data_IF_340552356587
#
_entry.id   IF_340552356587
#
_cell.length_a   1.000
_cell.length_b   1.000
_cell.length_c   1.000
_cell.angle_alpha   90.00
_cell.angle_beta   90.00
_cell.angle_gamma   90.00
#
_symmetry.space_group_name_H-M   'P 1'
#
loop_
_entity.id
_entity.type
_entity.pdbx_description
1 polymer ?
#
# COMPACT_ATOMS: atom_id res chain seq x y z
N UNK A 1 -11.73 -32.94 -1.67
CA UNK A 1 -12.82 -32.33 -2.30
C UNK A 1 -12.79 -30.54 -1.90
N UNK A 2 -12.78 -29.91 -2.84
CA UNK A 2 -12.53 -28.59 -2.13
C UNK A 2 -13.89 -28.00 -1.40
N UNK A 3 -13.06 -27.27 -0.23
CA UNK A 3 -14.09 -26.81 1.00
C UNK A 3 -15.28 -25.96 0.38
N UNK A 4 -16.51 -26.18 0.67
CA UNK A 4 -17.33 -25.08 0.70
C UNK A 4 -16.64 -23.17 1.06
N UNK A 5 -17.31 -22.73 -0.04
CA UNK A 5 -17.09 -21.24 0.15
C UNK A 5 -17.68 -20.59 1.49
N UNK A 6 -17.61 -20.28 2.44
CA UNK A 6 -17.83 -19.83 3.27
C UNK A 6 -18.75 -18.52 2.67
N UNK A 7 -19.98 -18.77 3.45
CA UNK A 7 -20.96 -17.26 2.97
C UNK A 7 -20.26 -16.10 3.70
N UNK A 8 -20.51 -15.18 3.52
CA UNK A 8 -20.13 -13.89 4.10
C UNK A 8 -21.17 -14.13 5.13
N UNK A 9 -22.00 -14.66 5.59
CA UNK A 9 -23.02 -14.78 6.70
C UNK A 9 -22.44 -15.41 8.22
N UNK A 10 -21.51 -16.15 7.48
CA UNK A 10 -20.37 -17.16 8.48
C UNK A 10 -19.23 -16.59 9.10
N UNK A 11 -18.95 -15.36 8.52
CA UNK A 11 -17.79 -14.52 8.54
C UNK A 11 -17.73 -14.22 10.31
N UNK A 12 -16.25 -14.75 10.86
CA UNK A 12 -16.40 -14.43 12.50
C UNK A 12 -15.06 -13.47 12.26
N UNK A 13 -14.76 -12.41 13.54
CA UNK A 13 -14.21 -11.12 13.66
C UNK A 13 -12.72 -11.85 13.76
N UNK A 14 -12.69 -12.62 13.74
CA UNK A 14 -10.92 -13.33 14.26
C UNK A 14 -10.62 -14.63 13.76
N UNK A 15 -10.96 -14.83 12.56
CA UNK A 15 -10.92 -16.31 12.26
C UNK A 15 -9.35 -16.43 12.04
N UNK A 16 -8.61 -15.33 11.41
CA UNK A 16 -7.24 -15.57 11.37
C UNK A 16 -5.96 -15.05 12.16
N UNK A 17 -6.44 -14.64 13.24
CA UNK A 17 -5.57 -13.94 14.18
C UNK A 17 -6.01 -15.01 16.30
N UNK A 18 -7.11 -15.53 15.99
CA UNK A 18 -7.15 -16.49 17.68
C UNK A 18 -8.13 -17.76 17.02
N UNK A 19 -7.13 -18.43 16.22
CA UNK A 19 -7.38 -19.92 15.63
C UNK A 19 -6.61 -21.02 16.54
N UNK A 20 -6.83 -21.85 17.31
CA UNK A 20 -5.93 -23.15 17.48
C UNK A 20 -6.73 -24.32 17.06
N UNK A 21 -5.98 -24.84 16.14
CA UNK A 21 -6.62 -26.45 15.33
C UNK A 21 -6.97 -25.88 13.95
N UNK A 22 -6.70 -27.44 13.11
CA UNK A 22 -6.17 -26.79 11.76
C UNK A 22 -6.35 -26.57 10.53
N UNK A 23 -6.70 -25.36 10.41
CA UNK A 23 -7.23 -24.44 9.20
C UNK A 23 -5.72 -24.69 8.74
N UNK A 24 -5.93 -24.21 7.27
CA UNK A 24 -5.11 -24.56 6.15
C UNK A 24 -5.36 -23.31 5.27
N UNK A 25 -3.62 -22.84 5.42
CA UNK A 25 -3.73 -21.65 4.56
C UNK A 25 -4.96 -21.48 3.12
N UNK A 26 -5.25 -20.26 3.10
CA UNK A 26 -6.16 -20.30 2.21
C UNK A 26 -7.14 -18.82 2.08
N UNK A 27 -8.29 -18.95 1.08
CA UNK A 27 -8.76 -17.57 1.34
C UNK A 27 -10.25 -17.58 2.11
N UNK A 28 -10.57 -17.01 3.14
CA UNK A 28 -11.47 -16.61 3.96
C UNK A 28 -11.83 -15.12 4.17
N UNK A 29 -13.85 -15.47 4.73
CA UNK A 29 -14.09 -14.40 4.67
C UNK A 29 -13.99 -14.13 6.10
N UNK A 30 -13.85 -12.56 6.67
CA UNK A 30 -13.59 -12.02 8.10
C UNK A 30 -14.75 -10.91 8.21
N UNK A 31 -15.03 -10.80 9.04
CA UNK A 31 -15.85 -8.99 9.09
C UNK A 31 -15.03 -8.29 10.72
N UNK A 32 -13.96 -8.34 10.87
CA UNK A 32 -13.44 -7.51 11.96
C UNK A 32 -14.54 -6.35 12.57
N UNK A 33 -15.14 -5.52 12.17
CA UNK A 33 -16.18 -4.45 12.66
C UNK A 33 -17.29 -5.30 13.13
N UNK A 34 -17.77 -6.75 13.00
CA UNK A 34 -18.82 -7.32 13.70
C UNK A 34 -20.59 -7.35 13.32
N UNK A 35 -20.03 -6.01 12.44
CA UNK A 35 -21.11 -5.28 12.12
C UNK A 35 -22.41 -5.96 11.05
N UNK A 36 -22.55 -5.32 10.11
CA UNK A 36 -23.51 -5.81 9.30
C UNK A 36 -22.63 -6.62 7.97
N UNK A 37 -22.83 -8.09 8.28
CA UNK A 37 -22.38 -9.29 7.81
C UNK A 37 -22.16 -9.22 6.03
N UNK A 38 -22.85 -8.29 5.37
CA UNK A 38 -22.78 -8.15 3.87
C UNK A 38 -21.21 -7.02 3.81
N UNK A 39 -20.46 -6.20 4.66
CA UNK A 39 -19.30 -5.68 4.63
C UNK A 39 -18.47 -6.86 4.93
N UNK A 40 -18.20 -7.50 5.22
CA UNK A 40 -17.51 -8.98 4.84
C UNK A 40 -17.00 -9.08 3.72
N UNK A 41 -15.20 -9.36 4.24
CA UNK A 41 -14.81 -9.34 2.91
C UNK A 41 -13.92 -10.71 3.01
N UNK A 42 -13.55 -11.25 1.67
CA UNK A 42 -12.39 -12.25 1.91
C UNK A 42 -10.87 -12.11 1.41
N UNK A 43 -10.09 -12.84 2.45
CA UNK A 43 -8.78 -12.46 2.72
C UNK A 43 -8.11 -13.67 2.53
N UNK A 44 -6.64 -13.42 2.23
CA UNK A 44 -5.58 -15.00 2.05
C UNK A 44 -5.17 -14.65 4.07
N UNK A 45 -5.67 -16.04 4.53
CA UNK A 45 -5.26 -16.15 6.19
C UNK A 45 -4.18 -17.23 6.12
N UNK A 46 -2.88 -17.24 6.75
CA UNK A 46 -1.86 -18.25 7.15
C UNK A 46 -1.96 -18.60 8.37
N UNK A 47 -2.06 -19.47 8.26
CA UNK A 47 -2.33 -20.57 9.91
C UNK A 47 -0.81 -21.21 10.08
N UNK A 48 0.17 -20.95 9.18
CA UNK A 48 1.61 -21.62 10.28
C UNK A 48 2.45 -20.76 10.73
N UNK A 49 1.73 -19.93 10.98
CA UNK A 49 2.99 -18.83 11.88
C UNK A 49 1.65 -18.36 13.07
N UNK A 50 0.82 -19.53 13.70
CA UNK A 50 0.03 -18.19 14.59
C UNK A 50 -1.51 -17.35 14.17
N UNK A 51 -1.74 -17.53 12.94
CA UNK A 51 -2.29 -16.98 12.25
C UNK A 51 -2.31 -15.83 11.86
N UNK A 52 -2.42 -15.24 10.62
CA UNK A 52 -2.24 -13.95 9.85
C UNK A 52 -3.25 -13.72 8.91
N UNK A 53 -3.48 -12.54 8.63
CA UNK A 53 -4.52 -12.04 7.87
C UNK A 53 -4.01 -11.40 7.12
N UNK A 54 -3.50 -11.31 5.53
CA UNK A 54 -3.44 -10.77 4.43
C UNK A 54 -3.75 -9.95 3.53
N UNK A 55 -3.58 -8.37 3.22
CA UNK A 55 -4.33 -8.14 2.62
C UNK A 55 -3.27 -7.56 1.34
N UNK A 56 -3.34 -8.18 -0.49
CA UNK A 56 -3.01 -7.89 -1.46
C UNK A 56 -2.73 -6.48 -1.77
N UNK A 57 -1.80 -5.45 -2.45
CA UNK A 57 -1.57 -4.78 -3.04
C UNK A 57 -3.03 -4.41 -4.44
N UNK A 58 -3.72 -3.68 -4.33
CA UNK A 58 -4.09 -3.75 -6.14
C UNK A 58 -2.92 -4.15 -7.32
N UNK A 59 -3.48 -4.56 -8.57
CA UNK A 59 -3.01 -4.88 -9.35
C UNK A 59 -2.23 -3.58 -10.03
N UNK A 60 -2.37 -2.36 -9.58
CA UNK A 60 -1.72 -1.55 -10.54
C UNK A 60 -0.75 -0.92 -9.56
N UNK A 61 -0.21 -1.54 -8.13
CA UNK A 61 0.82 -1.31 -7.24
C UNK A 61 1.98 -1.92 -7.45
N UNK A 62 1.01 -3.57 -7.25
CA UNK A 62 1.67 -5.07 -7.11
C UNK A 62 3.52 -5.18 -7.73
N UNK A 63 3.25 -4.47 -8.96
CA UNK A 63 4.92 -4.90 -9.72
C UNK A 63 4.67 -3.42 -10.95
N UNK A 64 6.08 -2.60 -10.55
CA UNK A 64 5.82 -1.38 -11.21
C UNK A 64 7.62 -2.19 -12.05
N UNK A 65 7.54 -1.87 -13.29
CA UNK A 65 8.46 -1.90 -14.28
C UNK A 65 9.87 -1.51 -14.12
N UNK A 66 11.24 -1.95 -14.52
CA UNK A 66 11.74 -1.20 -14.36
C UNK A 66 12.32 -0.58 -15.40
N UNK A 67 12.77 1.19 -14.79
CA UNK A 67 12.83 1.86 -15.91
C UNK A 67 13.48 3.16 -15.54
N UNK A 68 13.94 3.78 -16.07
CA UNK A 68 14.86 5.15 -16.01
C UNK A 68 14.48 6.53 -15.14
N UNK A 69 13.43 6.20 -15.09
CA UNK A 69 12.67 7.80 -14.30
C UNK A 69 13.24 8.64 -15.10
N UNK A 70 13.88 9.35 -16.01
CA UNK A 70 15.20 10.49 -15.89
C UNK A 70 14.35 12.17 -15.52
N UNK A 71 12.85 11.79 -15.52
CA UNK A 71 12.18 13.18 -15.64
C UNK A 71 11.26 13.48 -14.12
N UNK A 72 11.84 12.37 -13.18
CA UNK A 72 11.05 12.12 -11.41
C UNK A 72 12.35 12.72 -10.82
N UNK A 73 12.26 13.48 -9.44
CA UNK A 73 12.91 13.52 -9.08
C UNK A 73 13.72 12.84 -8.02
N UNK A 74 15.06 12.29 -7.80
CA UNK A 74 15.54 11.30 -6.87
C UNK A 74 15.05 11.87 -5.22
N UNK A 75 14.84 10.84 -4.63
CA UNK A 75 14.29 10.99 -3.08
C UNK A 75 13.03 11.49 -3.15
N UNK A 76 12.13 11.84 -3.89
CA UNK A 76 10.50 12.37 -3.83
C UNK A 76 9.49 11.22 -3.82
N UNK A 77 8.75 11.03 -3.05
CA UNK A 77 7.53 10.10 -2.79
C UNK A 77 7.14 9.40 -4.57
N UNK A 78 7.09 8.44 -5.06
CA UNK A 78 6.58 7.69 -5.94
C UNK A 78 5.37 8.49 -6.33
N UNK A 79 4.22 8.71 -5.29
CA UNK A 79 3.00 8.93 -5.60
C UNK A 79 3.05 10.56 -6.66
N UNK A 80 4.13 11.05 -6.25
CA UNK A 80 4.64 12.42 -7.00
C UNK A 80 4.76 12.24 -8.25
N UNK A 81 5.18 11.29 -8.84
CA UNK A 81 5.78 11.11 -9.93
C UNK A 81 4.58 11.21 -11.27
N UNK A 82 5.03 12.24 -12.14
CA UNK A 82 4.33 11.91 -13.36
C UNK A 82 3.79 10.64 -14.36
N UNK A 83 4.68 10.10 -13.98
CA UNK A 83 4.10 8.48 -14.77
C UNK A 83 3.12 7.84 -13.23
N UNK A 84 3.62 8.51 -12.44
CA UNK A 84 2.36 7.55 -11.22
C UNK A 84 1.25 7.86 -11.51
N UNK A 85 1.12 9.20 -11.84
CA UNK A 85 -0.43 9.58 -12.36
C UNK A 85 -1.18 8.94 -13.20
N UNK A 86 -1.69 8.15 -13.48
CA UNK A 86 -2.53 8.19 -14.55
C UNK A 86 -4.09 9.27 -13.94
N UNK A 87 -4.07 10.30 -14.79
CA UNK A 87 -5.03 11.64 -15.18
C UNK A 87 -6.19 10.84 -15.37
N UNK A 88 -6.89 10.43 -14.36
CA UNK A 88 -8.59 10.26 -14.58
C UNK A 88 -8.84 11.10 -15.45
N UNK A 89 -9.03 11.15 -16.75
CA UNK A 89 -10.00 12.43 -17.42
C UNK A 89 -11.38 11.94 -16.26
N UNK A 90 -11.66 13.01 -15.87
CA UNK A 90 -12.78 13.22 -15.17
C UNK A 90 -13.47 13.61 -16.51
N UNK A 91 -14.41 13.09 -16.93
CA UNK A 91 -15.32 13.33 -17.82
C UNK A 91 -16.47 14.22 -17.46
N UNK A 92 -16.53 15.82 -17.79
CA UNK A 92 -16.77 16.82 -17.17
C UNK A 92 -18.71 15.80 -17.72
N UNK A 93 -19.13 15.47 -17.04
CA UNK A 93 -20.90 15.22 -16.57
C UNK A 93 -20.92 16.56 -16.20
N UNK A 94 -21.71 17.58 -17.03
CA UNK A 94 -22.37 18.67 -16.83
C UNK A 94 -23.77 18.64 -16.65
N UNK A 95 -24.26 18.37 -14.75
CA UNK A 95 -25.24 18.50 -14.13
C UNK A 95 -25.76 19.61 -14.93
N UNK A 96 -26.61 20.11 -16.07
CA UNK A 96 -27.43 20.70 -16.15
C UNK A 96 -28.76 20.89 -15.13
N UNK A 97 -28.47 21.87 -14.02
CA UNK A 97 -29.79 21.99 -13.25
C UNK A 97 -30.62 22.52 -13.86
N UNK A 98 -32.20 21.89 -14.25
CA UNK A 98 -32.84 22.92 -14.38
C UNK A 98 -33.11 23.62 -13.74
N UNK A 99 -33.68 24.68 -14.06
CA UNK A 99 -33.87 25.85 -13.44
C UNK A 99 -35.22 25.77 -13.02
N UNK A 100 -35.64 25.96 -11.36
CA UNK A 100 -36.87 25.63 -11.45
C UNK A 100 -37.23 27.15 -11.02
N UNK A 101 -38.41 27.81 -11.67
CA UNK A 101 -38.83 29.18 -11.67
C UNK A 101 -38.73 30.07 -10.43
N UNK A 102 -38.00 31.68 -10.82
CA UNK A 102 -38.42 32.77 -10.26
C UNK A 102 -38.18 33.07 -8.85
N UNK A 103 -37.52 34.03 -8.81
CA UNK A 103 -37.37 34.89 -7.76
C UNK A 103 -36.01 36.29 -7.63
N UNK A 104 -36.51 37.17 -7.81
CA UNK A 104 -35.79 38.27 -8.26
C UNK A 104 -35.03 38.72 -6.83
N UNK A 105 -34.03 38.79 -6.92
CA UNK A 105 -32.67 39.42 -6.05
C UNK A 105 -31.26 39.46 -6.43
N UNK A 106 -30.61 40.35 -5.97
CA UNK A 106 -29.18 40.93 -6.27
C UNK A 106 -28.15 40.09 -6.66
N UNK A 107 -27.48 39.96 -7.81
CA UNK A 107 -26.20 39.22 -7.91
C UNK A 107 -25.04 39.11 -6.97
N UNK A 108 -24.87 37.89 -6.00
CA UNK A 108 -23.93 37.48 -5.17
C UNK A 108 -22.74 37.43 -5.59
N UNK A 109 -21.79 38.30 -5.73
CA UNK A 109 -20.14 37.75 -6.22
C UNK A 109 -20.26 36.87 -5.43
N UNK A 110 -19.26 35.80 -6.03
CA UNK A 110 -19.06 34.60 -5.52
C UNK A 110 -19.19 33.33 -5.18
N UNK A 111 -18.99 32.28 -6.28
CA UNK A 111 -18.92 31.36 -6.52
C UNK A 111 -17.42 30.65 -5.90
N UNK A 112 -17.29 30.23 -4.85
CA UNK A 112 -16.14 29.90 -4.02
C UNK A 112 -15.75 28.46 -4.61
N UNK A 113 -15.10 28.51 -5.47
CA UNK A 113 -14.32 27.41 -6.27
C UNK A 113 -13.60 26.48 -5.06
N UNK A 114 -14.50 25.34 -4.31
CA UNK A 114 -13.82 24.64 -3.59
C UNK A 114 -13.39 23.74 -4.14
N UNK A 115 -11.93 24.22 -4.12
CA UNK A 115 -10.82 23.11 -4.78
C UNK A 115 -10.88 22.12 -3.98
N UNK A 116 -11.50 20.67 -4.41
CA UNK A 116 -11.22 19.59 -4.44
C UNK A 116 -9.71 19.46 -4.65
N UNK A 117 -8.47 19.58 -4.29
CA UNK A 117 -7.55 18.98 -4.62
C UNK A 117 -7.23 17.69 -4.76
N UNK A 118 -6.90 17.83 -5.80
CA UNK A 118 -6.42 16.37 -6.32
C UNK A 118 -5.78 15.55 -5.57
N UNK A 119 -6.46 14.24 -5.34
CA UNK A 119 -6.07 13.60 -4.36
C UNK A 119 -4.71 12.63 -5.61
N UNK A 120 -3.88 12.83 -5.01
CA UNK A 120 -2.86 12.12 -5.81
C UNK A 120 -3.00 10.65 -5.75
N UNK A 121 -3.33 10.26 -7.46
CA UNK A 121 -3.89 8.86 -7.66
C UNK A 121 -2.93 7.35 -7.38
N UNK A 122 -2.15 7.94 -6.94
CA UNK A 122 -0.97 7.19 -7.39
C UNK A 122 -0.43 6.54 -5.75
N UNK A 123 -1.28 6.93 -4.60
CA UNK A 123 -0.98 5.96 -3.43
C UNK A 123 -1.43 4.99 -3.17
N UNK A 124 0.08 4.03 -2.71
CA UNK A 124 -0.61 2.46 -2.80
C UNK A 124 -1.72 2.38 -2.15
N UNK A 125 -2.83 0.95 -2.94
CA UNK A 125 -4.19 0.71 -2.41
C UNK A 125 -3.95 -1.00 -2.16
N UNK A 126 -4.74 -1.21 -1.43
CA UNK A 126 -5.06 -3.14 -0.96
C UNK A 126 -6.46 -3.30 -0.91
N UNK A 127 -6.16 -4.60 -1.53
CA UNK A 127 -7.44 -4.91 -1.89
C UNK A 127 -8.30 -6.44 -1.54
N UNK A 128 -9.35 -6.71 -1.11
CA UNK A 128 -9.62 -8.07 -0.53
C UNK A 128 -9.61 -8.96 -1.79
N UNK A 129 -9.59 -10.50 -1.53
CA UNK A 129 -9.06 -11.42 -2.56
C UNK A 129 -9.83 -11.37 -4.05
N UNK A 130 -11.41 -10.69 -3.87
CA UNK A 130 -12.35 -10.52 -4.82
C UNK A 130 -11.32 -9.10 -6.05
N UNK A 131 -10.64 -8.33 -5.25
CA UNK A 131 -9.92 -6.94 -5.87
C UNK A 131 -10.84 -6.22 -5.58
N UNK A 132 -11.93 -5.95 -4.46
CA UNK A 132 -12.11 -4.41 -3.90
C UNK A 132 -11.71 -3.69 -2.99
N UNK A 133 -11.76 -2.64 -3.11
CA UNK A 133 -11.17 -2.23 -1.91
C UNK A 133 -11.74 -1.97 -0.71
N UNK A 134 -10.60 -2.29 0.20
CA UNK A 134 -11.14 -2.83 1.37
C UNK A 134 -11.26 -1.30 2.42
N UNK A 135 -12.73 -1.44 2.79
CA UNK A 135 -13.67 0.12 3.69
C UNK A 135 -12.60 -0.06 4.76
N UNK A 136 -12.50 1.49 4.81
CA UNK A 136 -11.53 1.95 6.14
C UNK A 136 -12.10 1.22 7.48
N UNK A 137 -13.22 1.41 7.79
CA UNK A 137 -13.73 0.33 8.80
C UNK A 137 -13.19 -0.80 9.22
N UNK A 138 -13.63 -1.82 8.22
CA UNK A 138 -12.34 -2.77 8.49
C UNK A 138 -11.62 -3.14 8.77
N UNK A 139 -10.53 -2.10 7.63
CA UNK A 139 -9.37 -2.41 8.26
C UNK A 139 -8.73 -1.41 9.34
N UNK A 140 -9.47 -0.76 10.34
CA UNK A 140 -9.26 -0.16 11.10
C UNK A 140 -9.57 -1.12 12.21
N UNK A 141 -10.60 -1.50 12.29
CA UNK A 141 -10.59 -2.63 13.01
C UNK A 141 -9.82 -4.34 13.28
N UNK A 142 -9.57 -4.72 11.91
CA UNK A 142 -8.28 -5.34 11.65
C UNK A 142 -6.94 -4.71 12.29
N UNK A 143 -6.76 -3.96 12.40
CA UNK A 143 -5.27 -3.33 13.10
C UNK A 143 -5.22 -3.23 14.90
N UNK A 144 -7.06 -3.15 14.87
CA UNK A 144 -7.15 -2.62 16.46
C UNK A 144 -6.94 -4.38 17.08
N UNK A 145 -8.04 -4.91 16.13
CA UNK A 145 -7.74 -6.95 16.89
C UNK A 145 -6.01 -7.52 16.70
N UNK A 146 -5.05 -6.95 15.62
CA UNK A 146 -3.57 -7.16 15.55
C UNK A 146 -2.69 -6.91 16.58
N UNK A 147 -2.13 -7.94 17.37
CA UNK A 147 -0.62 -7.53 18.00
C UNK A 147 0.45 -6.64 17.08
N UNK A 148 0.53 -7.01 15.93
CA UNK A 148 1.97 -6.18 14.84
C UNK A 148 1.41 -6.83 13.50
N UNK A 149 2.14 -6.33 12.59
CA UNK A 149 2.18 -6.18 11.33
C UNK A 149 3.40 -6.37 10.42
N UNK A 150 3.18 -6.96 9.09
CA UNK A 150 4.56 -7.27 8.48
C UNK A 150 4.51 -7.04 7.38
N UNK A 151 4.94 -6.30 6.37
CA UNK A 151 5.17 -6.09 4.48
C UNK A 151 6.39 -6.42 4.33
N UNK A 152 6.44 -6.93 3.24
CA UNK A 152 7.54 -6.80 2.62
C UNK A 152 7.80 -6.00 1.29
N UNK A 153 8.85 -5.39 0.74
CA UNK A 153 9.14 -4.50 -0.43
C UNK A 153 10.16 -5.11 -1.41
N UNK A 154 9.86 -5.26 -2.64
CA UNK A 154 10.97 -5.73 -3.63
C UNK A 154 11.70 -4.76 -4.08
N UNK A 155 12.91 -4.14 -4.29
CA UNK A 155 13.16 -3.07 -5.58
C UNK A 155 13.82 -3.83 -5.95
N UNK A 156 14.05 -3.57 -7.72
CA UNK A 156 14.46 -4.09 -8.63
C UNK A 156 15.51 -3.08 -9.15
N UNK A 157 16.48 -3.42 -9.25
CA UNK A 157 17.01 -1.99 -9.45
C UNK A 157 18.57 -2.53 -10.53
N UNK A 158 18.70 -1.18 -11.08
CA UNK A 158 20.02 -1.61 -12.69
C UNK A 158 20.93 -0.35 -12.41
N UNK A 159 22.14 -0.74 -11.76
CA UNK A 159 23.66 -0.27 -11.88
C UNK A 159 22.68 1.40 -10.20
N UNK A 160 21.65 1.00 -9.29
CA UNK A 160 21.57 1.56 -8.44
C UNK A 160 21.40 1.01 -6.73
N UNK A 161 22.18 1.91 -6.33
CA UNK A 161 21.61 1.12 -4.59
C UNK A 161 20.34 1.28 -3.60
N UNK A 162 19.96 0.58 -3.36
CA UNK A 162 18.55 0.35 -2.59
C UNK A 162 18.84 0.94 -1.29
N UNK A 163 19.72 0.46 -0.65
CA UNK A 163 19.23 -0.20 1.06
C UNK A 163 21.19 0.41 1.70
N UNK A 164 22.17 -0.36 1.25
CA UNK A 164 22.98 -0.13 1.62
C UNK A 164 24.07 0.07 0.42
N UNK A 165 24.52 1.15 0.54
CA UNK A 165 26.00 1.80 -0.82
C UNK A 165 27.08 0.98 -0.49
N UNK A 166 27.92 -0.22 -0.81
CA UNK A 166 29.02 -0.34 -0.93
C UNK A 166 30.26 0.61 -1.34
N UNK A 167 29.94 1.51 -2.31
CA UNK A 167 31.01 2.09 -2.85
C UNK A 167 31.17 3.45 -1.87
N UNK A 168 30.09 3.74 -1.33
CA UNK A 168 29.84 5.10 -0.42
C UNK A 168 30.10 4.89 1.21
N UNK A 169 29.95 3.42 1.41
CA UNK A 169 29.85 2.86 2.85
C UNK A 169 28.74 3.36 3.52
N UNK A 170 27.57 3.72 2.88
CA UNK A 170 26.70 4.17 3.81
C UNK A 170 24.99 4.05 3.78
N UNK A 171 24.14 4.74 4.58
CA UNK A 171 22.29 3.92 3.91
C UNK A 171 21.89 5.81 3.53
N UNK A 172 22.68 6.38 3.01
CA UNK A 172 22.28 7.70 2.55
C UNK A 172 21.43 7.82 1.77
N UNK A 173 21.53 6.59 0.62
CA UNK A 173 20.46 6.55 -0.75
C UNK A 173 19.64 5.21 -0.21
N UNK A 174 19.44 5.12 1.10
CA UNK A 174 18.53 3.88 1.37
C UNK A 174 17.40 4.48 1.22
N UNK A 175 16.33 3.20 0.51
CA UNK A 175 14.93 3.29 0.43
C UNK A 175 14.31 4.29 1.78
N UNK A 176 12.89 4.80 1.55
CA UNK A 176 12.34 5.57 2.67
C UNK A 176 10.79 5.18 2.11
N UNK A 177 10.09 4.51 3.03
CA UNK A 177 8.63 3.75 2.74
C UNK A 177 7.91 5.18 3.65
N UNK A 178 6.49 5.34 3.48
CA UNK A 178 5.34 6.15 4.05
C UNK A 178 4.66 5.07 4.73
N UNK A 179 4.48 4.88 5.66
CA UNK A 179 3.33 4.55 6.75
C UNK A 179 1.92 5.45 6.15
N UNK A 180 1.17 4.22 7.07
CA UNK A 180 -0.64 4.44 7.33
C UNK A 180 -0.88 5.80 7.83
N UNK A 181 -0.11 5.95 8.49
CA UNK A 181 -0.14 7.05 9.74
C UNK A 181 0.44 8.56 9.07
N UNK A 182 1.27 8.50 7.96
CA UNK A 182 1.80 9.23 7.32
C UNK A 182 3.60 9.54 8.01
N UNK A 183 4.02 8.76 8.75
CA UNK A 183 5.38 8.72 9.70
C UNK A 183 6.61 8.02 8.16
N UNK A 184 7.50 8.41 8.13
CA UNK A 184 8.55 8.18 7.15
C UNK A 184 9.15 6.81 8.02
N UNK A 185 9.25 5.74 7.15
CA UNK A 185 9.65 4.47 7.75
C UNK A 185 10.94 4.65 7.13
N UNK A 186 12.27 4.01 7.71
CA UNK A 186 13.37 4.27 6.60
C UNK A 186 14.79 3.59 7.97
N UNK A 187 16.01 3.17 7.25
CA UNK A 187 16.81 3.15 8.29
C UNK A 187 17.16 3.63 9.32
N UNK A 188 17.38 2.79 10.38
CA UNK A 188 17.68 3.79 11.62
C UNK A 188 16.41 3.90 12.72
N UNK A 189 15.34 3.97 11.98
CA UNK A 189 14.33 4.32 12.44
C UNK A 189 13.93 3.06 13.93
N UNK A 190 13.51 3.95 15.08
CA UNK A 190 13.96 3.68 16.65
C UNK A 190 12.71 2.47 16.49
N UNK A 191 11.61 2.76 16.26
CA UNK A 191 10.50 1.85 16.35
C UNK A 191 9.82 0.82 15.87
N UNK A 192 10.42 0.58 14.49
CA UNK A 192 9.79 0.18 13.27
C UNK A 192 11.32 -0.51 12.44
N UNK A 193 11.45 -1.55 12.83
CA UNK A 193 12.62 -1.82 11.87
C UNK A 193 12.67 -1.92 10.40
N UNK A 194 13.02 -1.47 9.71
CA UNK A 194 13.27 -1.76 8.33
C UNK A 194 14.50 -2.65 7.95
N UNK A 195 14.34 -4.08 7.69
CA UNK A 195 15.18 -5.37 7.31
C UNK A 195 15.59 -4.89 5.76
N UNK A 196 16.74 -5.67 5.31
CA UNK A 196 16.90 -6.23 4.14
C UNK A 196 17.42 -7.40 4.08
N UNK A 197 16.28 -8.30 4.19
CA UNK A 197 16.34 -9.92 3.86
C UNK A 197 17.30 -10.15 2.56
N UNK A 198 17.46 -9.38 1.51
CA UNK A 198 18.76 -10.11 0.82
C UNK A 198 18.85 -8.06 0.12
N UNK A 199 20.38 -7.79 0.16
CA UNK A 199 20.67 -6.69 -0.23
C UNK A 199 22.03 -6.74 -1.40
N UNK A 200 20.79 -7.14 -2.91
CA UNK A 200 21.68 -7.34 -4.11
C UNK A 200 21.83 -5.39 -5.25
N UNK A 201 21.47 -5.11 -4.36
CA UNK A 201 22.02 -3.68 -5.41
C UNK A 201 22.85 -2.74 -4.41
N UNK A 202 23.38 -3.68 -3.89
CA UNK A 202 24.20 -2.40 -2.56
C UNK A 202 25.96 -2.22 -3.67
N UNK A 203 25.88 -3.05 -4.78
CA UNK A 203 27.04 -3.02 -5.41
C UNK A 203 26.69 -2.19 -6.43
N UNK A 204 25.67 -1.13 -6.84
CA UNK A 204 25.40 0.04 -8.31
C UNK A 204 26.08 -0.89 -9.33
N UNK A 205 25.79 -1.96 -9.53
CA UNK A 205 25.78 -2.88 -10.97
C UNK A 205 25.07 -4.18 -11.25
N UNK A 206 25.03 -4.16 -12.72
CA UNK A 206 24.11 -5.17 -13.30
C UNK A 206 22.50 -4.66 -13.14
N UNK A 207 22.22 -5.49 -13.25
CA UNK A 207 20.64 -6.04 -12.65
C UNK A 207 20.34 -6.57 -11.09
N UNK A 208 19.73 -6.40 -10.36
CA UNK A 208 19.78 -7.10 -8.85
C UNK A 208 18.14 -6.78 -8.23
N UNK A 209 18.42 -7.56 -7.20
CA UNK A 209 16.65 -7.33 -6.65
C UNK A 209 17.29 -7.03 -4.96
N UNK A 210 16.94 -5.90 -4.26
CA UNK A 210 16.71 -5.75 -2.38
C UNK A 210 15.49 -6.04 -1.96
N UNK A 211 15.30 -6.83 -1.15
CA UNK A 211 13.90 -7.64 -0.41
C UNK A 211 14.20 -6.96 0.82
N UNK A 212 13.49 -5.69 0.97
CA UNK A 212 13.45 -4.80 2.44
C UNK A 212 11.79 -5.65 3.26
N UNK A 213 11.79 -6.16 4.77
CA UNK A 213 10.99 -6.38 5.25
C UNK A 213 10.63 -5.29 6.46
N UNK A 214 9.19 -5.08 6.23
CA UNK A 214 8.98 -4.20 7.70
C UNK A 214 7.75 -4.30 8.28
N UNK A 215 8.46 -4.62 9.98
CA UNK A 215 7.58 -4.80 10.84
C UNK A 215 7.39 -3.91 11.78
N UNK A 216 6.24 -3.77 12.45
CA UNK A 216 5.46 -2.96 13.34
C UNK A 216 4.92 -3.18 14.44
N UNK A 217 4.65 -3.80 15.49
CA UNK A 217 4.05 -3.66 16.37
C UNK A 217 3.43 -2.47 16.61
N UNK A 218 3.22 -1.25 15.93
CA UNK A 218 2.37 -0.23 16.13
C UNK A 218 1.75 -0.87 15.21
N UNK A 219 0.19 -1.18 14.82
CA UNK A 219 -0.39 -1.49 13.55
C UNK A 219 -0.71 -0.44 12.71
N UNK A 220 -1.20 0.92 13.22
CA UNK A 220 -1.66 1.78 12.52
C UNK A 220 -0.72 2.85 11.15
N UNK A 221 0.83 1.47 11.49
CA UNK A 221 1.73 2.34 10.83
C UNK A 221 1.53 1.90 9.18
N UNK A 222 0.77 0.53 9.27
CA UNK A 222 1.31 -0.11 8.07
C UNK A 222 -0.66 -0.51 7.64
N UNK A 223 -0.48 -0.29 6.25
CA UNK A 223 -0.19 -0.67 5.18
C UNK A 223 1.15 0.36 4.74
N UNK A 224 2.25 -0.07 3.93
CA UNK A 224 2.67 0.89 2.92
C UNK A 224 1.94 1.75 2.16
N UNK A 225 2.14 2.87 2.22
CA UNK A 225 1.18 4.23 1.27
C UNK A 225 2.02 4.53 0.07
N UNK A 226 3.23 4.70 0.38
CA UNK A 226 4.17 5.17 -0.70
C UNK A 226 5.55 4.93 -0.51
N UNK A 227 6.76 4.89 -1.50
CA UNK A 227 7.94 4.53 -1.35
C UNK A 227 8.80 5.80 -2.05
N UNK A 228 10.08 6.03 -1.36
CA UNK A 228 10.76 7.15 -1.87
C UNK A 228 12.50 6.37 -1.85
N UNK A 229 12.72 6.36 -3.88
CA UNK A 229 14.30 6.12 -3.69
C UNK A 229 14.76 7.25 -4.39
N UNK A 230 16.10 6.89 -3.63
CA UNK A 230 16.80 8.33 -3.86
C UNK A 230 18.05 7.77 -4.78
N UNK A 231 18.25 6.84 -5.72
CA UNK A 231 19.75 6.15 -6.37
C UNK A 231 18.99 6.01 -7.64
N UNK A 232 18.50 7.05 -8.71
CA UNK A 232 18.08 7.02 -9.73
C UNK A 232 19.00 8.23 -9.95
N UNK A 233 18.73 7.86 -11.73
CA UNK A 233 18.57 9.24 -12.47
C UNK A 233 20.16 9.81 -13.16
N UNK A 234 21.61 9.11 -13.17
CA UNK A 234 22.55 9.05 -13.77
C UNK A 234 22.29 8.17 -15.04
N UNK A 235 23.30 8.31 -15.78
CA UNK A 235 23.51 7.57 -17.36
C UNK A 235 23.10 5.92 -16.78
N UNK A 236 22.21 4.76 -17.63
CA UNK A 236 22.18 3.40 -17.37
C UNK A 236 21.38 3.23 -16.04
N UNK A 237 20.75 3.91 -15.10
CA UNK A 237 20.15 3.88 -13.79
C UNK A 237 19.01 3.68 -14.07
N UNK A 238 18.51 2.79 -13.15
CA UNK A 238 16.85 2.25 -13.55
C UNK A 238 16.47 1.33 -12.54
N UNK A 239 15.00 1.61 -11.89
CA UNK A 239 14.35 0.83 -10.75
C UNK A 239 12.92 0.80 -10.90
N UNK A 240 12.43 -0.29 -10.58
CA UNK A 240 11.15 -0.70 -10.66
C UNK A 240 10.77 -1.27 -9.05
N UNK A 241 9.84 -1.96 -8.67
CA UNK A 241 9.50 -2.70 -7.53
C UNK A 241 8.52 -3.51 -7.56
N UNK A 242 8.53 -4.52 -6.34
CA UNK A 242 7.02 -5.62 -6.42
C UNK A 242 6.35 -4.73 -4.89
N UNK A 243 5.53 -5.01 -4.81
CA UNK A 243 4.66 -4.53 -3.61
C UNK A 243 4.14 -5.45 -3.16
N UNK A 244 4.27 -6.11 -1.33
CA UNK A 244 4.59 -7.37 -1.26
C UNK A 244 3.02 -6.72 -0.35
N UNK A 245 2.38 -8.25 0.24
CA UNK A 245 1.06 -8.20 0.95
C UNK A 245 1.34 -7.05 2.31
N UNK A 246 0.45 -6.41 2.96
CA UNK A 246 0.59 -6.03 4.25
C UNK A 246 -0.36 -7.45 5.17
N UNK A 247 0.90 -8.53 6.09
CA UNK A 247 -0.41 -9.28 6.76
C UNK A 247 -0.05 -8.74 8.39
N UNK A 248 -1.15 -9.22 8.65
CA UNK A 248 -1.80 -8.44 10.13
C UNK A 248 -1.78 -9.85 10.70
N UNK A 249 -0.97 -9.68 12.20
CA UNK A 249 -0.73 -10.64 12.90
C UNK A 249 -1.68 -10.95 14.27
N UNK A 250 -1.91 -11.86 14.93
CA UNK A 250 -2.59 -12.20 16.42
C UNK A 250 -1.81 -12.30 17.27
#
# INVERSE_FOLDING_TARGET
>A
GPRRAQSPQGADPSVCLLTPLPAFPGEYWIDPNQGCSRDAFRVFCNFTAGGETCLFPDKKFEAVRLAAWNREKPGTWYSTFKRGKKVGAWGQTLLTLRPGAAGKGRPARGVGWLHLLPVPSSQFSYVDADGNGVPVTQLTFLRLLSASARQNFTLNCQNAAAWYDAGASTFARALRFRGANDEELGHGHPATPVRALRDGCQGRRGQERTVMEVTSSRVERLPLTDVAVADFGDANQKFGFELGPVCFLG
#
